data_IF_008080074671
#
_entry.id   IF_008080074671
#
_cell.length_a   1.000
_cell.length_b   1.000
_cell.length_c   1.000
_cell.angle_alpha   90.00
_cell.angle_beta   90.00
_cell.angle_gamma   90.00
#
_symmetry.space_group_name_H-M   'P 1'
#
loop_
_entity.id
_entity.type
_entity.pdbx_description
1 polymer ?
#
# COMPACT_ATOMS: atom_id res chain seq x y z
N UNK A 1 -10.27 13.72 24.63
CA UNK A 1 -9.64 12.08 24.82
C UNK A 1 -9.11 12.60 23.21
N UNK A 2 -8.45 12.18 22.97
CA UNK A 2 -8.31 12.02 21.19
C UNK A 2 -9.27 11.00 20.77
N UNK A 3 -10.09 11.05 19.45
CA UNK A 3 -10.62 9.84 18.94
C UNK A 3 -9.93 9.11 18.66
N UNK A 4 -10.63 8.06 18.95
CA UNK A 4 -9.73 6.34 18.75
C UNK A 4 -9.95 6.63 17.07
N UNK A 5 -8.60 6.31 16.44
CA UNK A 5 -8.87 6.38 14.94
C UNK A 5 -9.15 5.29 14.57
N UNK A 6 -9.63 4.95 13.43
CA UNK A 6 -10.52 4.01 12.90
C UNK A 6 -8.83 2.89 12.22
N UNK A 7 -8.45 1.58 12.39
CA UNK A 7 -7.31 1.06 12.13
C UNK A 7 -7.69 0.67 11.04
N UNK A 8 -9.10 1.01 9.94
CA UNK A 8 -9.32 1.10 8.45
C UNK A 8 -9.16 2.32 8.39
N UNK A 9 -8.52 2.86 7.62
CA UNK A 9 -8.73 4.17 7.48
C UNK A 9 -9.20 4.85 6.04
N UNK A 10 -10.94 5.22 5.72
CA UNK A 10 -10.55 5.21 4.14
C UNK A 10 -10.33 6.77 3.72
N UNK A 11 -10.30 6.17 2.08
CA UNK A 11 -9.74 7.21 1.81
C UNK A 11 -10.13 7.34 0.49
N UNK A 12 -10.67 8.42 -0.47
CA UNK A 12 -10.96 8.52 -1.97
C UNK A 12 -10.17 9.37 -2.68
N UNK A 13 -9.85 8.32 -3.58
CA UNK A 13 -8.56 8.46 -4.74
C UNK A 13 -9.51 8.86 -5.79
N UNK A 14 -9.08 9.95 -5.87
CA UNK A 14 -9.96 10.75 -7.33
C UNK A 14 -8.87 10.95 -8.67
N UNK A 15 -9.33 10.34 -9.90
CA UNK A 15 -8.67 9.87 -11.06
C UNK A 15 -9.79 10.47 -12.29
N UNK A 16 -8.55 11.34 -12.97
CA UNK A 16 -9.50 12.16 -13.72
C UNK A 16 -9.81 11.51 -15.30
N UNK A 17 -9.15 10.08 -15.87
CA UNK A 17 -9.49 9.35 -16.91
C UNK A 17 -9.52 8.10 -15.88
N UNK A 18 -10.48 7.99 -14.90
CA UNK A 18 -10.71 6.51 -14.25
C UNK A 18 -12.06 5.66 -15.53
N UNK A 19 -11.55 4.96 -16.29
CA UNK A 19 -12.85 4.09 -16.52
C UNK A 19 -13.86 3.86 -15.79
N UNK A 20 -14.96 3.83 -16.69
CA UNK A 20 -16.38 3.93 -15.76
C UNK A 20 -16.47 2.84 -14.99
N UNK A 21 -16.48 1.45 -15.64
CA UNK A 21 -16.43 0.46 -15.00
C UNK A 21 -15.35 -0.07 -13.58
N UNK A 22 -14.81 1.25 -13.33
CA UNK A 22 -13.50 1.10 -12.18
C UNK A 22 -13.76 2.29 -11.36
N UNK A 23 -14.79 3.45 -11.83
CA UNK A 23 -15.55 4.35 -10.44
C UNK A 23 -16.18 3.31 -9.38
N UNK A 24 -15.46 3.61 -8.51
CA UNK A 24 -15.84 2.82 -7.08
C UNK A 24 -15.45 1.74 -6.95
N UNK A 25 -14.63 1.35 -7.57
CA UNK A 25 -13.64 -0.19 -6.89
C UNK A 25 -12.83 0.27 -6.20
N UNK A 26 -12.84 -0.51 -5.05
CA UNK A 26 -13.37 -0.44 -3.21
C UNK A 26 -11.17 -1.43 -3.16
N UNK A 27 -10.46 -0.84 -2.98
CA UNK A 27 -9.07 -1.90 -2.54
C UNK A 27 -8.81 -1.21 -0.94
N UNK A 28 -7.89 -2.53 -0.14
CA UNK A 28 -7.40 -2.33 0.58
C UNK A 28 -5.65 -2.27 0.61
N UNK A 29 -5.34 -1.14 1.53
CA UNK A 29 -3.63 -1.64 1.22
C UNK A 29 -2.87 -1.25 2.40
N UNK A 30 -1.93 -2.70 3.06
CA UNK A 30 -2.08 -2.93 4.00
C UNK A 30 0.25 -3.19 4.00
N UNK A 31 0.72 -2.45 5.03
CA UNK A 31 2.23 -2.77 4.87
C UNK A 31 2.82 -2.84 6.17
N UNK A 32 4.06 -2.97 5.99
CA UNK A 32 4.94 -3.17 7.24
C UNK A 32 3.91 -3.42 8.06
N UNK A 33 3.69 -5.39 8.30
CA UNK A 33 3.37 -5.91 9.38
C UNK A 33 3.62 -6.03 10.14
N UNK A 34 4.61 -6.20 10.59
CA UNK A 34 6.46 -6.81 11.10
C UNK A 34 5.38 -8.18 12.28
N UNK A 35 5.03 -9.09 11.64
CA UNK A 35 4.73 -10.01 12.07
C UNK A 35 5.48 -10.91 13.24
N UNK A 36 5.61 -11.01 14.16
CA UNK A 36 6.27 -11.69 15.23
C UNK A 36 5.50 -12.92 15.99
N UNK A 37 4.42 -12.79 15.76
CA UNK A 37 3.06 -13.61 16.17
C UNK A 37 1.40 -13.51 15.31
N UNK A 38 0.73 -14.07 15.33
CA UNK A 38 -0.23 -13.98 15.09
C UNK A 38 -1.25 -13.69 16.34
N UNK A 39 -1.72 -12.88 16.25
CA UNK A 39 -2.73 -11.61 18.02
C UNK A 39 -4.19 -11.47 17.34
N UNK A 40 -5.12 -11.09 18.45
CA UNK A 40 -6.43 -10.74 18.12
C UNK A 40 -6.27 -9.27 17.39
N UNK A 41 -5.34 -8.47 17.11
CA UNK A 41 -5.12 -7.56 16.14
C UNK A 41 -4.97 -7.66 15.00
N UNK A 42 -5.31 -8.65 14.68
CA UNK A 42 -4.80 -9.57 13.11
C UNK A 42 -5.94 -10.04 13.16
N UNK A 43 -6.80 -10.73 13.70
CA UNK A 43 -8.04 -11.18 14.18
C UNK A 43 -9.24 -10.03 13.59
N UNK A 44 -8.90 -9.11 14.19
CA UNK A 44 -9.97 -8.42 14.03
C UNK A 44 -9.72 -7.69 12.66
N UNK A 45 -8.46 -7.32 12.04
CA UNK A 45 -8.23 -6.41 10.62
C UNK A 45 -8.99 -7.67 9.71
N UNK A 46 -8.33 -8.72 10.05
CA UNK A 46 -8.91 -10.01 9.09
C UNK A 46 -10.40 -9.87 9.09
N UNK A 47 -11.17 -9.67 9.91
CA UNK A 47 -12.46 -9.96 10.03
C UNK A 47 -13.31 -8.56 9.81
N UNK A 48 -12.73 -7.11 9.64
CA UNK A 48 -13.07 -6.05 9.28
C UNK A 48 -12.69 -5.91 7.97
N UNK A 49 -11.82 -6.51 7.33
CA UNK A 49 -11.71 -6.21 5.84
C UNK A 49 -12.67 -7.47 5.01
N UNK A 50 -12.71 -8.84 5.56
CA UNK A 50 -13.35 -9.54 4.86
C UNK A 50 -14.98 -8.61 4.70
N UNK A 51 -15.35 -7.98 6.16
CA UNK A 51 -16.92 -6.97 6.46
C UNK A 51 -16.74 -6.30 5.26
N UNK A 52 -15.49 -5.95 4.59
CA UNK A 52 -15.72 -3.83 3.78
C UNK A 52 -15.81 -5.05 2.27
N UNK A 53 -16.19 -5.78 1.92
CA UNK A 53 -16.40 -6.12 0.39
C UNK A 53 -15.16 -5.91 -0.84
N UNK A 54 -13.74 -6.28 -0.74
CA UNK A 54 -13.03 -5.48 -1.58
C UNK A 54 -12.96 -6.16 -2.90
N UNK A 55 -12.41 -5.35 -3.76
CA UNK A 55 -12.17 -5.57 -4.95
C UNK A 55 -10.53 -6.55 -4.96
N UNK A 56 -9.71 -5.27 -4.49
CA UNK A 56 -8.32 -6.07 -4.52
C UNK A 56 -7.95 -5.86 -3.10
N UNK A 57 -7.11 -6.72 -2.57
CA UNK A 57 -6.06 -6.45 -1.25
C UNK A 57 -4.78 -6.03 -1.95
N UNK A 58 -3.69 -5.01 -1.77
CA UNK A 58 -2.81 -4.60 -1.88
C UNK A 58 -1.63 -5.09 -0.76
N UNK A 59 -0.48 -5.65 -0.86
CA UNK A 59 0.33 -5.80 0.34
C UNK A 59 1.69 -4.88 -0.48
N UNK A 60 2.89 -4.60 0.45
CA UNK A 60 3.62 -3.51 -0.22
C UNK A 60 4.68 -4.04 0.99
N UNK A 61 4.90 -4.98 1.19
CA UNK A 61 6.37 -5.66 2.12
C UNK A 61 6.11 -5.40 3.51
N UNK A 62 7.31 -5.96 3.96
CA UNK A 62 7.59 -6.29 5.59
C UNK A 62 6.42 -6.82 6.43
N UNK A 63 6.33 -7.98 6.21
CA UNK A 63 5.47 -9.16 6.46
C UNK A 63 5.76 -9.66 7.79
N UNK A 64 7.33 -10.00 7.59
CA UNK A 64 8.12 -10.75 8.89
C UNK A 64 8.66 -9.69 9.49
N UNK A 65 8.73 -9.65 11.08
CA UNK A 65 9.49 -9.09 12.23
C UNK A 65 10.88 -9.68 11.62
N UNK A 66 12.29 -9.44 11.86
CA UNK A 66 13.11 -9.93 11.53
C UNK A 66 14.04 -10.63 12.66
N UNK A 67 13.73 -10.54 13.67
CA UNK A 67 13.33 -11.49 15.37
C UNK A 67 12.41 -12.37 15.44
N UNK A 68 11.91 -12.90 14.30
CA UNK A 68 11.06 -14.05 14.53
C UNK A 68 11.50 -14.92 12.92
N UNK A 69 10.80 -16.27 13.71
CA UNK A 69 10.84 -16.97 12.40
C UNK A 69 9.14 -16.82 11.22
N UNK A 70 9.29 -17.63 9.93
CA UNK A 70 8.65 -16.83 8.76
C UNK A 70 7.48 -17.43 9.19
N UNK A 71 7.00 -18.39 10.06
CA UNK A 71 5.63 -19.48 10.37
C UNK A 71 4.20 -18.14 10.57
N UNK A 72 5.05 -16.99 11.24
CA UNK A 72 3.92 -16.26 12.14
C UNK A 72 3.24 -15.60 10.87
N UNK A 73 4.20 -14.91 10.25
CA UNK A 73 3.68 -14.42 8.98
C UNK A 73 3.40 -14.50 7.88
N UNK A 74 3.66 -15.87 7.11
CA UNK A 74 3.24 -17.17 6.61
C UNK A 74 1.55 -17.63 6.83
N UNK A 75 1.33 -17.74 8.13
CA UNK A 75 0.38 -17.84 8.64
C UNK A 75 -0.87 -16.82 8.38
N UNK A 76 -0.38 -15.65 8.75
CA UNK A 76 -1.20 -14.20 8.25
C UNK A 76 -1.12 -14.28 6.59
N UNK A 77 -0.35 -14.32 6.37
CA UNK A 77 -0.71 -14.50 4.63
C UNK A 77 -1.83 -15.47 3.89
N UNK A 78 -1.48 -16.04 4.20
CA UNK A 78 -2.18 -17.20 4.46
C UNK A 78 -4.05 -16.95 4.68
N UNK A 79 -3.81 -16.80 5.70
CA UNK A 79 -5.44 -16.39 6.44
C UNK A 79 -6.14 -14.79 5.28
N UNK A 80 -4.61 -13.77 5.12
CA UNK A 80 -5.88 -12.70 4.28
C UNK A 80 -6.16 -13.31 2.83
N UNK A 81 -5.18 -14.39 2.04
CA UNK A 81 -5.68 -14.85 0.88
C UNK A 81 -7.21 -15.55 1.21
N UNK A 82 -7.10 -16.37 2.15
CA UNK A 82 -8.40 -17.25 2.67
C UNK A 82 -9.50 -16.50 3.42
N UNK A 83 -9.52 -15.52 3.85
CA UNK A 83 -10.71 -15.27 5.14
C UNK A 83 -11.05 -13.60 4.24
N UNK A 84 -9.85 -12.88 3.51
CA UNK A 84 -10.67 -11.44 2.46
C UNK A 84 -10.90 -11.65 1.46
N UNK A 85 -10.77 -12.90 0.77
CA UNK A 85 -11.39 -13.21 -0.61
C UNK A 85 -11.87 -11.93 -1.57
N UNK A 86 -11.08 -10.95 -1.88
CA UNK A 86 -11.05 -9.85 -2.35
C UNK A 86 -11.72 -10.31 -4.28
N UNK A 87 -12.62 -9.73 -4.77
CA UNK A 87 -12.98 -10.50 -6.09
C UNK A 87 -12.14 -10.56 -7.28
N UNK A 88 -11.17 -9.53 -7.28
CA UNK A 88 -9.85 -9.13 -8.36
C UNK A 88 -8.75 -9.76 -8.32
N UNK A 89 -8.35 -9.81 -6.36
CA UNK A 89 -7.26 -10.81 -6.30
C UNK A 89 -6.56 -10.21 -5.31
N UNK A 90 -5.38 -10.61 -4.31
CA UNK A 90 -4.48 -10.00 -3.57
C UNK A 90 -3.24 -10.14 -4.38
N UNK A 91 -2.94 -8.92 -4.10
CA UNK A 91 -1.39 -8.65 -5.18
C UNK A 91 -0.30 -8.10 -3.83
N UNK A 92 0.96 -8.43 -4.35
CA UNK A 92 1.88 -8.53 -3.34
C UNK A 92 3.23 -7.93 -3.45
N UNK A 93 4.40 -7.48 -2.68
CA UNK A 93 5.89 -7.22 -3.29
C UNK A 93 6.17 -7.93 -1.88
N UNK A 94 7.67 -8.04 -2.16
CA UNK A 94 8.63 -7.96 -0.33
C UNK A 94 9.17 -6.96 -0.50
N UNK A 95 9.16 -6.42 1.22
CA UNK A 95 9.58 -5.60 1.68
C UNK A 95 11.26 -5.94 2.43
N UNK A 96 12.28 -5.04 2.87
CA UNK A 96 13.49 -5.37 3.11
C UNK A 96 13.82 -6.54 4.28
N UNK A 97 12.67 -6.61 4.71
CA UNK A 97 12.52 -7.53 6.33
C UNK A 97 12.09 -9.00 6.06
N UNK A 98 11.44 -9.40 4.55
CA UNK A 98 11.19 -10.24 4.48
C UNK A 98 12.04 -11.36 3.94
N UNK A 99 12.65 -12.55 4.45
CA UNK A 99 13.48 -13.40 4.61
C UNK A 99 13.40 -14.30 3.06
N UNK A 100 14.51 -14.65 2.62
CA UNK A 100 14.43 -15.97 1.46
C UNK A 100 13.44 -17.14 2.24
N UNK A 101 13.44 -17.67 3.28
CA UNK A 101 12.41 -18.93 3.99
C UNK A 101 11.11 -17.94 3.46
N UNK A 102 10.77 -17.21 4.19
CA UNK A 102 9.59 -16.75 3.97
C UNK A 102 8.87 -16.82 2.65
N UNK A 103 9.32 -15.86 1.20
CA UNK A 103 9.50 -15.64 -0.12
C UNK A 103 9.17 -17.63 -0.59
N UNK A 104 9.97 -18.35 -0.15
CA UNK A 104 9.98 -19.52 -0.62
C UNK A 104 8.74 -20.44 -0.03
N UNK A 105 8.44 -20.37 1.29
CA UNK A 105 6.99 -20.80 2.02
C UNK A 105 5.67 -20.31 1.31
N UNK A 106 6.10 -19.23 0.48
CA UNK A 106 5.13 -18.67 0.12
C UNK A 106 4.73 -18.13 -1.41
N UNK A 107 5.08 -18.99 -2.14
CA UNK A 107 4.99 -18.77 -3.78
C UNK A 107 3.77 -19.62 -4.24
N UNK A 108 3.04 -19.70 -3.33
CA UNK A 108 1.97 -21.14 -3.67
C UNK A 108 0.40 -19.24 -3.73
N UNK A 109 0.81 -18.60 -3.00
CA UNK A 109 0.29 -16.98 -2.47
C UNK A 109 -0.07 -16.62 -3.91
N UNK A 110 -0.82 -15.95 -4.03
CA UNK A 110 -0.86 -15.00 -5.14
C UNK A 110 -0.30 -13.19 -4.68
N UNK A 111 1.14 -13.57 -3.93
CA UNK A 111 1.90 -12.48 -3.95
C UNK A 111 2.93 -12.35 -5.04
N UNK A 112 2.30 -11.96 -6.36
CA UNK A 112 3.37 -11.96 -7.82
C UNK A 112 4.15 -11.15 -7.67
N UNK A 113 5.45 -10.90 -7.93
CA UNK A 113 6.00 -10.30 -8.81
C UNK A 113 7.02 -8.97 -8.21
N UNK A 114 7.50 -9.09 -7.44
CA UNK A 114 8.71 -8.59 -6.66
C UNK A 114 9.90 -9.56 -7.11
N UNK A 115 10.50 -9.29 -8.10
CA UNK A 115 11.93 -9.80 -7.91
C UNK A 115 12.61 -8.89 -7.55
N UNK A 116 13.17 -9.91 -5.86
CA UNK A 116 14.73 -9.44 -5.21
C UNK A 116 16.11 -9.21 -5.44
N UNK A 117 16.55 -8.41 -5.90
CA UNK A 117 18.25 -8.46 -5.83
C UNK A 117 18.33 -8.31 -4.59
N UNK A 118 19.26 -9.01 -4.18
CA UNK A 118 19.95 -8.78 -3.04
C UNK A 118 20.54 -7.57 -2.76
N UNK A 119 21.01 -6.99 -3.73
CA UNK A 119 21.83 -5.73 -3.90
C UNK A 119 20.94 -4.37 -4.11
N UNK A 120 19.46 -4.73 -4.78
CA UNK A 120 18.52 -3.15 -4.78
C UNK A 120 17.47 -3.79 -3.72
N UNK A 121 17.03 -1.92 -3.98
CA UNK A 121 15.61 -2.36 -3.14
C UNK A 121 14.61 -3.26 -3.67
N UNK A 122 13.13 -3.20 -3.03
CA UNK A 122 12.07 -4.02 -3.40
C UNK A 122 11.99 -3.40 -4.78
N UNK A 123 12.16 -4.92 -6.32
CA UNK A 123 11.59 -4.29 -7.10
C UNK A 123 10.23 -4.03 -7.34
N UNK A 124 9.61 -3.14 -7.77
CA UNK A 124 8.16 -2.48 -8.36
C UNK A 124 7.27 -3.42 -8.72
N UNK A 125 5.59 -4.07 -8.31
CA UNK A 125 4.84 -4.30 -9.48
C UNK A 125 4.75 -3.84 -9.78
N UNK A 126 4.49 -3.55 -11.19
CA UNK A 126 3.47 -2.63 -12.32
C UNK A 126 2.41 -3.36 -12.97
N UNK A 127 1.41 -3.01 -12.09
CA UNK A 127 -0.24 -4.14 -13.21
C UNK A 127 -0.81 -3.36 -13.61
N UNK A 128 -1.92 -3.42 -14.74
CA UNK A 128 -3.18 -2.56 -15.19
C UNK A 128 -4.28 -3.64 -14.79
N UNK A 129 -5.14 -2.48 -14.09
CA UNK A 129 -6.33 -2.96 -13.89
C UNK A 129 -7.40 -2.74 -15.23
N UNK A 130 -7.95 -3.43 -16.26
CA UNK A 130 -8.83 -2.82 -17.00
C UNK A 130 -10.38 -3.27 -16.99
N UNK A 131 -10.95 -2.07 -17.24
CA UNK A 131 -12.52 -2.22 -17.62
C UNK A 131 -12.93 -3.22 -18.34
N UNK A 132 -13.94 -4.51 -18.44
CA UNK A 132 -14.28 -5.13 -19.26
C UNK A 132 -15.55 -4.53 -19.66
N UNK A 133 -15.23 -3.52 -21.00
CA UNK A 133 -16.73 -3.38 -21.54
C UNK A 133 -16.75 -4.00 -22.61
N UNK A 134 -18.00 -3.60 -22.84
CA UNK A 134 -18.62 -4.82 -23.30
C UNK A 134 -18.60 -4.88 -24.89
N UNK A 135 -18.12 -3.82 -25.21
CA UNK A 135 -17.94 -3.30 -27.19
C UNK A 135 -17.29 -2.33 -27.13
N UNK A 136 -15.93 -2.58 -27.44
CA UNK A 136 -14.81 -1.27 -28.02
C UNK A 136 -14.91 -1.67 -29.63
N UNK A 137 -15.84 -0.67 -30.19
CA UNK A 137 -15.38 -0.65 -31.73
C UNK A 137 -13.91 -0.45 -32.07
N UNK A 138 -13.24 -1.23 -33.18
CA UNK A 138 -12.01 -0.57 -33.48
C UNK A 138 -11.71 0.82 -34.11
N UNK A 139 -10.62 1.16 -33.18
CA UNK A 139 -10.02 2.08 -33.41
C UNK A 139 -9.70 2.86 -32.74
N UNK A 140 -10.45 2.91 -30.91
CA UNK A 140 -9.74 3.99 -30.14
C UNK A 140 -8.48 2.95 -29.65
N UNK A 141 -7.57 3.69 -29.43
CA UNK A 141 -6.68 3.89 -28.31
C UNK A 141 -7.01 3.38 -26.48
N UNK A 142 -6.59 2.21 -26.15
CA UNK A 142 -7.02 1.63 -24.82
C UNK A 142 -7.06 2.77 -23.73
N UNK A 143 -7.50 3.76 -23.74
CA UNK A 143 -7.69 4.38 -22.57
C UNK A 143 -8.53 3.81 -21.10
N UNK A 144 -8.76 3.04 -21.52
CA UNK A 144 -9.08 1.84 -20.43
C UNK A 144 -8.76 1.24 -19.27
N UNK A 145 -7.40 1.65 -19.11
CA UNK A 145 -6.90 0.75 -18.18
C UNK A 145 -6.22 1.74 -16.77
N UNK A 146 -6.51 0.99 -15.40
CA UNK A 146 -5.83 1.73 -14.70
C UNK A 146 -4.52 1.04 -13.88
N UNK A 147 -3.66 2.02 -14.18
CA UNK A 147 -1.89 1.64 -13.71
C UNK A 147 -1.98 1.64 -12.29
N UNK A 148 -1.45 0.69 -11.89
CA UNK A 148 -1.06 0.60 -10.45
C UNK A 148 0.56 -0.07 -10.26
N UNK A 149 0.86 1.02 -9.09
CA UNK A 149 2.25 0.50 -9.40
C UNK A 149 2.49 0.09 -7.35
N UNK A 150 3.10 -1.32 -6.97
CA UNK A 150 3.31 -1.30 -5.47
C UNK A 150 4.68 -1.60 -5.25
N UNK A 151 5.39 -0.58 -4.44
CA UNK A 151 6.51 0.21 -3.88
C UNK A 151 6.97 0.13 -2.92
N UNK A 152 7.74 -0.78 -2.05
CA UNK A 152 7.70 -0.94 -0.54
C UNK A 152 8.39 0.35 -0.02
N UNK A 153 9.62 1.55 -0.73
CA UNK A 153 9.96 2.53 -0.62
C UNK A 153 9.30 3.76 -1.38
N UNK A 154 8.98 4.73 -0.82
CA UNK A 154 8.23 6.16 -0.97
C UNK A 154 9.41 6.93 -2.40
N UNK A 155 10.60 6.82 -1.82
CA UNK A 155 11.34 7.43 -3.12
C UNK A 155 11.23 7.12 -4.97
N UNK A 156 10.53 5.70 -4.63
CA UNK A 156 9.88 5.17 -5.93
C UNK A 156 8.82 5.72 -6.86
N UNK A 157 8.37 7.22 -5.98
CA UNK A 157 7.41 7.71 -6.70
C UNK A 157 7.26 8.03 -8.13
N UNK A 158 8.59 8.72 -7.84
CA UNK A 158 9.59 9.60 -9.24
C UNK A 158 9.57 8.24 -10.59
N UNK A 159 10.24 6.66 -10.18
CA UNK A 159 9.94 6.45 -10.58
C UNK A 159 8.65 5.32 -11.22
N UNK A 160 7.85 5.82 -10.53
CA UNK A 160 6.29 5.55 -10.90
C UNK A 160 5.94 6.62 -11.82
N UNK A 161 6.11 8.08 -11.76
CA UNK A 161 5.76 8.91 -12.56
C UNK A 161 6.22 8.71 -13.64
N UNK A 162 7.57 8.00 -14.11
CA UNK A 162 8.30 8.16 -15.29
C UNK A 162 7.47 6.77 -16.00
N UNK A 163 7.16 5.72 -15.30
CA UNK A 163 6.82 4.86 -15.54
C UNK A 163 5.25 4.92 -16.26
N UNK A 164 4.60 6.15 -15.97
CA UNK A 164 3.33 6.41 -16.15
C UNK A 164 2.04 5.74 -15.32
N UNK A 165 2.39 5.65 -14.06
CA UNK A 165 1.26 5.03 -13.19
C UNK A 165 0.59 6.12 -12.87
N UNK A 166 -0.58 5.44 -12.64
CA UNK A 166 -1.77 6.11 -12.05
C UNK A 166 -1.31 6.41 -10.59
N UNK A 167 -1.64 5.17 -9.88
CA UNK A 167 -0.86 5.15 -8.26
C UNK A 167 -0.04 4.16 -7.85
N UNK A 168 0.55 4.65 -7.08
CA UNK A 168 1.56 4.08 -6.23
C UNK A 168 1.15 3.59 -4.85
N UNK A 169 1.44 2.43 -4.52
CA UNK A 169 1.51 1.72 -2.77
C UNK A 169 1.97 1.82 -2.41
N UNK A 170 3.14 2.12 -1.03
CA UNK A 170 3.82 2.05 -0.66
C UNK A 170 3.89 2.30 0.78
N UNK A 171 5.32 1.51 1.54
CA UNK A 171 5.13 1.55 3.39
C UNK A 171 6.67 2.26 3.46
N UNK A 172 7.11 1.06 4.25
CA UNK A 172 9.02 1.64 4.82
C UNK A 172 8.72 2.39 5.41
N UNK A 173 8.42 3.75 5.75
CA UNK A 173 8.61 4.51 6.76
C UNK A 173 8.07 4.55 8.35
N UNK A 174 6.97 3.31 8.20
CA UNK A 174 6.23 3.11 9.35
C UNK A 174 5.10 4.52 9.96
N UNK A 175 4.99 5.97 8.75
CA UNK A 175 5.04 7.17 9.33
C UNK A 175 5.88 7.91 10.00
N UNK A 176 7.42 7.67 10.76
CA UNK A 176 7.64 8.31 11.31
C UNK A 176 7.64 7.81 12.81
N UNK A 177 7.61 6.33 12.89
CA UNK A 177 6.84 5.36 13.91
C UNK A 177 6.68 6.28 15.23
N UNK A 178 7.50 7.16 15.82
CA UNK A 178 7.72 8.29 17.10
C UNK A 178 7.50 9.77 16.46
N UNK A 179 6.47 10.34 16.91
CA UNK A 179 6.48 11.64 16.37
C UNK A 179 5.95 12.72 18.02
N UNK A 180 6.95 14.01 17.69
CA UNK A 180 7.18 14.85 18.57
C UNK A 180 5.86 15.77 18.59
N UNK A 181 5.26 16.29 19.55
CA UNK A 181 4.07 17.44 19.63
C UNK A 181 5.09 18.53 18.65
N UNK A 182 4.14 19.01 17.77
CA UNK A 182 2.81 18.54 17.25
C UNK A 182 2.22 17.42 16.22
N UNK A 183 3.21 16.27 16.20
CA UNK A 183 3.26 15.51 14.74
C UNK A 183 3.80 15.30 14.05
N UNK A 184 5.56 15.42 14.58
CA UNK A 184 6.61 15.58 13.54
C UNK A 184 7.48 14.29 13.44
N UNK A 185 7.44 13.67 12.89
CA UNK A 185 8.12 12.60 12.51
C UNK A 185 9.73 13.18 13.46
N UNK A 186 10.76 11.74 14.35
CA UNK A 186 12.08 12.21 14.30
C UNK A 186 12.86 11.56 13.24
N UNK A 187 12.23 10.62 12.99
CA UNK A 187 12.99 9.67 11.81
C UNK A 187 12.30 8.97 10.60
N UNK A 188 12.22 8.77 9.51
CA UNK A 188 11.85 7.53 9.29
C UNK A 188 12.39 7.04 7.90
N UNK A 189 13.43 6.59 8.28
CA UNK A 189 14.31 5.99 6.80
C UNK A 189 14.52 6.09 5.82
N UNK A 190 13.87 6.97 5.07
CA UNK A 190 13.44 7.24 3.65
C UNK A 190 14.07 8.70 2.91
N UNK A 191 14.94 9.08 2.47
CA UNK A 191 15.08 10.58 1.78
C UNK A 191 14.25 11.39 1.08
N UNK A 192 12.65 11.09 1.63
CA UNK A 192 12.02 12.02 1.98
C UNK A 192 12.17 13.01 2.69
N UNK A 193 11.53 14.11 2.76
CA UNK A 193 11.20 15.07 3.57
C UNK A 193 10.61 14.69 4.90
N UNK A 194 10.75 14.96 6.28
CA UNK A 194 10.22 14.40 7.98
C UNK A 194 8.51 14.24 7.34
N UNK A 195 7.91 15.68 6.89
CA UNK A 195 6.72 15.50 6.88
C UNK A 195 5.95 14.80 5.62
N UNK A 196 7.00 14.45 5.20
CA UNK A 196 6.21 13.19 4.15
C UNK A 196 6.15 11.75 4.18
N UNK A 197 6.67 11.52 5.56
CA UNK A 197 6.72 10.11 5.90
C UNK A 197 5.69 9.38 5.62
N UNK A 198 3.96 9.45 5.85
CA UNK A 198 3.18 8.99 5.40
C UNK A 198 2.33 9.85 5.03
N UNK A 199 1.33 10.09 4.00
CA UNK A 199 0.36 10.74 3.10
C UNK A 199 0.04 10.25 1.65
N UNK A 200 -1.16 11.26 1.35
CA UNK A 200 -1.40 11.26 -0.27
C UNK A 200 -0.18 11.79 -0.92
N UNK A 201 0.89 11.63 -1.34
CA UNK A 201 1.68 12.75 -2.02
C UNK A 201 0.93 12.47 -3.63
N UNK A 202 1.80 13.06 -4.58
CA UNK A 202 1.62 13.55 -6.24
C UNK A 202 3.44 14.14 -6.57
N UNK A 203 3.80 13.47 -7.73
CA UNK A 203 4.29 13.60 -8.60
C UNK A 203 3.93 13.10 -9.69
N UNK A 204 4.05 14.95 -10.46
CA UNK A 204 3.08 14.90 -11.80
C UNK A 204 1.98 14.37 -11.60
N UNK A 205 1.80 13.23 -12.53
CA UNK A 205 0.46 12.50 -12.70
C UNK A 205 0.20 11.25 -12.10
N UNK A 206 0.98 11.14 -11.18
CA UNK A 206 0.78 10.12 -10.09
C UNK A 206 0.50 10.35 -9.15
N UNK A 207 -0.60 9.37 -8.14
CA UNK A 207 -0.58 9.78 -6.96
C UNK A 207 0.23 8.95 -5.92
N UNK A 208 0.89 9.06 -4.88
CA UNK A 208 1.38 8.26 -4.06
C UNK A 208 0.71 7.96 -2.98
N UNK A 209 0.50 7.01 -2.21
CA UNK A 209 -0.18 6.38 -1.18
C UNK A 209 0.54 5.83 0.02
N UNK A 210 0.94 6.50 0.87
CA UNK A 210 2.05 6.17 1.89
C UNK A 210 1.26 5.67 3.14
N UNK A 211 1.44 4.23 3.21
CA UNK A 211 1.41 3.73 4.85
C UNK A 211 1.94 4.07 5.87
N UNK A 212 1.41 4.42 6.90
CA UNK A 212 2.15 4.16 8.23
C UNK A 212 2.26 2.80 9.06
N UNK A 213 1.86 1.91 8.35
CA UNK A 213 2.09 0.47 8.43
C UNK A 213 1.16 0.03 9.57
N UNK A 214 1.27 -1.38 9.81
CA UNK A 214 0.34 -1.71 10.89
C UNK A 214 1.23 -2.05 12.36
N UNK A 215 2.69 -2.64 11.84
CA UNK A 215 3.95 -3.08 12.64
C UNK A 215 4.59 -2.08 12.90
N UNK A 216 5.52 -2.55 14.03
CA UNK A 216 6.40 -1.97 14.54
C UNK A 216 8.47 -2.15 14.08
N UNK A 217 8.79 -1.13 13.29
CA UNK A 217 10.14 -1.54 13.34
C UNK A 217 11.28 -1.24 14.44
N UNK A 218 12.88 -1.72 14.75
CA UNK A 218 13.88 -1.71 15.40
C UNK A 218 13.04 -1.57 16.82
N UNK A 219 13.08 -0.40 17.22
CA UNK A 219 12.08 0.24 18.57
C UNK A 219 10.73 0.03 18.59
N UNK A 220 10.02 -0.96 19.62
CA UNK A 220 8.72 -1.05 19.62
C UNK A 220 8.03 -0.43 20.50
N UNK A 221 8.06 0.89 19.89
CA UNK A 221 7.01 2.01 20.50
C UNK A 221 6.90 2.79 19.14
N UNK A 222 5.47 3.09 19.25
CA UNK A 222 4.86 3.74 18.54
C UNK A 222 4.23 4.78 19.27
N UNK A 223 4.37 6.41 19.08
CA UNK A 223 3.89 7.59 19.87
C UNK A 223 3.83 8.43 18.80
N UNK A 224 2.27 8.75 18.90
CA UNK A 224 1.50 9.87 18.03
C UNK A 224 1.59 9.35 16.81
N UNK A 225 1.96 8.46 16.07
CA UNK A 225 1.49 7.76 14.98
C UNK A 225 0.70 6.22 15.07
N UNK A 226 -0.56 6.62 14.77
CA UNK A 226 -1.18 5.08 15.12
C UNK A 226 -1.34 4.32 14.07
N UNK A 227 -1.53 3.22 13.97
CA UNK A 227 -1.08 2.25 12.73
C UNK A 227 -2.85 2.20 11.94
N UNK A 228 -2.37 1.82 10.88
CA UNK A 228 -2.97 2.48 9.88
C UNK A 228 -2.86 1.08 8.89
N UNK A 229 -4.54 0.55 8.48
CA UNK A 229 -4.66 0.10 6.86
C UNK A 229 -5.50 0.96 6.27
N UNK A 230 -5.34 1.25 5.05
CA UNK A 230 -5.70 2.18 4.19
C UNK A 230 -7.00 1.25 3.22
N UNK A 231 -8.00 1.79 3.30
CA UNK A 231 -9.34 1.30 2.37
C UNK A 231 -9.68 2.61 1.47
N UNK A 232 -9.08 2.11 0.16
CA UNK A 232 -9.90 3.08 -0.77
C UNK A 232 -11.10 3.20 -1.57
N UNK A 233 -11.56 4.36 -2.04
CA UNK A 233 -12.35 3.72 -3.44
C UNK A 233 -12.01 4.62 -4.09
N UNK A 234 -11.63 4.20 -5.57
CA UNK A 234 -11.61 4.77 -6.53
C UNK A 234 -12.69 5.72 -7.17
N UNK A 235 -12.66 7.09 -7.45
CA UNK A 235 -13.49 8.10 -7.84
C UNK A 235 -12.90 8.70 -9.41
N UNK A 236 -13.82 9.09 -10.19
CA UNK A 236 -14.03 9.88 -11.22
C UNK A 236 -14.11 11.32 -10.89
N UNK A 237 -12.99 11.92 -11.19
CA UNK A 237 -12.88 13.39 -10.82
C UNK A 237 -11.58 14.13 -11.02
N UNK A 238 -11.28 15.19 -10.55
CA UNK A 238 -9.80 16.19 -10.97
C UNK A 238 -8.83 15.49 -10.31
N UNK A 239 -7.72 15.00 -10.16
CA UNK A 239 -6.51 14.88 -9.64
C UNK A 239 -6.04 15.82 -8.57
N UNK A 240 -5.91 15.34 -7.23
CA UNK A 240 -5.65 16.66 -6.20
C UNK A 240 -4.61 16.95 -6.25
N UNK A 241 -4.19 17.65 -5.96
CA UNK A 241 -2.76 19.11 -5.85
C UNK A 241 -2.77 19.61 -6.96
N UNK A 242 -1.61 20.42 -7.19
CA UNK A 242 -0.84 21.04 -8.35
C UNK A 242 -0.26 19.86 -9.17
N UNK A 243 -0.32 19.81 -10.52
CA UNK A 243 1.15 18.84 -11.37
C UNK A 243 2.39 19.88 -10.93
N UNK A 244 3.22 19.11 -10.53
CA UNK A 244 4.61 19.60 -10.31
C UNK A 244 5.49 18.88 -10.48
N UNK A 245 6.76 18.92 -11.18
CA UNK A 245 7.77 17.86 -11.46
C UNK A 245 8.47 17.27 -10.18
N UNK A 246 8.04 18.00 -9.13
CA UNK A 246 9.01 17.59 -7.50
C UNK A 246 7.74 16.39 -7.22
N UNK A 247 8.10 16.16 -5.45
CA UNK A 247 6.79 15.28 -4.98
C UNK A 247 6.41 16.65 -3.80
N UNK A 248 4.92 16.72 -4.26
CA UNK A 248 4.06 17.52 -3.13
C UNK A 248 3.42 16.54 -2.01
N UNK A 249 3.24 17.07 -1.17
CA UNK A 249 2.29 16.37 0.18
C UNK A 249 0.95 16.99 -0.26
N UNK A 250 0.11 15.99 -0.54
CA UNK A 250 -1.59 16.21 -0.99
C UNK A 250 -2.27 16.38 0.49
N UNK A 251 -2.17 15.66 1.27
CA UNK A 251 -2.69 15.06 2.60
C UNK A 251 -2.39 14.40 3.28
N UNK A 252 -1.97 14.74 4.80
CA UNK A 252 -1.15 14.04 5.93
C UNK A 252 -2.23 13.38 6.60
N UNK A 253 -1.75 12.31 6.99
CA UNK A 253 -2.76 11.61 8.41
C UNK A 253 -2.99 12.22 9.35
#
# INVERSE_FOLDING_TARGET
MPATRSLLEPLDLMLPALPQGLNGLRLAHLSDLHVRKTDRRFDRLLSRLAASRLDLLLLTGDYQDRSAPPEAALALLERLATEVKPTLGLFGIWGNHDSAELREASLDLPICGGIHDEDADSVPLAMSVAALEDQAEAGEKPASRLRLLLAHHPHQLVTAADLGADLMFCGHTHGGQIRIPPGIPVHHGSDLPLNMAAGLLRCRDTLGVISRGLGESHLRLRLACPRQAIVCTLRTGPRPGARTDGIDLIRAW
#
